data_IF_647753627901
#
_entry.id   IF_647753627901
#
_cell.length_a   1.000
_cell.length_b   1.000
_cell.length_c   1.000
_cell.angle_alpha   90.00
_cell.angle_beta   90.00
_cell.angle_gamma   90.00
#
_symmetry.space_group_name_H-M   'P 1'
#
loop_
_entity.id
_entity.type
_entity.pdbx_description
1 polymer ?
#
# COMPACT_ATOMS: atom_id res chain seq x y z
N UNK A 1 10.53 14.22 7.88
CA UNK A 1 10.09 13.65 6.55
C UNK A 1 9.23 12.68 7.11
N UNK A 2 10.01 11.38 7.88
CA UNK A 2 8.95 10.08 8.68
C UNK A 2 7.67 10.39 8.94
N UNK A 3 7.60 11.49 9.95
CA UNK A 3 6.64 11.71 10.85
C UNK A 3 5.25 11.94 9.68
N UNK A 4 5.75 12.83 8.58
CA UNK A 4 4.71 13.31 7.64
C UNK A 4 4.22 12.16 6.98
N UNK A 5 5.17 10.80 6.80
CA UNK A 5 4.51 10.19 6.10
C UNK A 5 3.66 9.15 6.51
N UNK A 6 3.80 9.16 7.73
CA UNK A 6 2.56 8.75 9.16
C UNK A 6 1.42 9.38 8.95
N UNK A 7 1.78 10.80 8.84
CA UNK A 7 0.80 11.80 9.28
C UNK A 7 -0.48 11.72 8.43
N UNK A 8 0.05 11.35 6.76
CA UNK A 8 -0.05 11.31 5.68
C UNK A 8 -1.53 9.75 5.23
N UNK A 9 -0.47 9.13 5.30
CA UNK A 9 -0.61 7.51 5.07
C UNK A 9 -1.40 6.96 5.74
N UNK A 10 -0.96 6.90 7.00
CA UNK A 10 -2.13 6.52 8.67
C UNK A 10 -2.82 7.38 8.65
N UNK A 11 -2.51 8.29 9.54
CA UNK A 11 -3.53 9.16 10.62
C UNK A 11 -4.56 9.80 9.64
N UNK A 12 -4.21 10.12 8.19
CA UNK A 12 -5.31 10.57 7.50
C UNK A 12 -6.23 10.02 7.29
N UNK A 13 -5.95 8.52 6.88
CA UNK A 13 -7.15 7.69 7.06
C UNK A 13 -7.64 7.26 7.77
N UNK A 14 -7.11 7.18 9.07
CA UNK A 14 -7.98 6.67 10.18
C UNK A 14 -8.64 7.85 10.83
N UNK A 15 -8.51 8.98 10.94
CA UNK A 15 -8.45 10.78 11.14
C UNK A 15 -10.20 10.37 10.10
N UNK A 16 -10.29 9.91 9.06
CA UNK A 16 -11.21 10.49 8.02
C UNK A 16 -12.18 9.08 8.34
N UNK A 17 -11.74 8.22 8.96
CA UNK A 17 -12.62 6.82 9.35
C UNK A 17 -13.10 7.39 10.16
N UNK A 18 -12.56 7.77 11.15
CA UNK A 18 -13.46 7.86 12.65
C UNK A 18 -14.24 9.11 12.59
N UNK A 19 -14.30 9.85 11.25
CA UNK A 19 -15.33 11.06 10.81
C UNK A 19 -16.84 10.35 10.72
N UNK A 20 -16.16 9.54 9.98
CA UNK A 20 -17.15 9.31 8.95
C UNK A 20 -18.04 7.91 9.80
N UNK A 21 -17.93 7.14 10.80
CA UNK A 21 -18.15 5.99 11.27
C UNK A 21 -19.46 6.43 12.15
N UNK A 22 -19.58 7.22 12.84
CA UNK A 22 -20.58 7.72 13.62
C UNK A 22 -21.94 7.82 12.80
N UNK A 23 -21.81 8.50 11.55
CA UNK A 23 -23.26 8.44 10.30
C UNK A 23 -23.11 6.92 9.99
N UNK A 24 -22.40 6.52 9.31
CA UNK A 24 -22.25 4.74 8.90
C UNK A 24 -22.69 3.99 9.81
N UNK A 25 -22.55 4.07 10.79
CA UNK A 25 -23.31 3.24 11.98
C UNK A 25 -24.74 3.56 12.10
N UNK A 26 -25.03 4.77 12.50
CA UNK A 26 -26.60 5.17 12.22
C UNK A 26 -27.04 4.79 11.40
N UNK A 27 -26.55 5.01 10.27
CA UNK A 27 -27.59 3.84 9.07
C UNK A 27 -27.54 2.37 8.02
N UNK A 28 -26.64 1.60 9.59
CA UNK A 28 -26.24 0.78 9.50
C UNK A 28 -25.49 0.12 8.05
N UNK A 29 -24.75 1.04 7.50
CA UNK A 29 -24.59 0.61 6.29
C UNK A 29 -23.49 1.28 6.10
N UNK A 30 -22.25 1.50 5.33
CA UNK A 30 -20.98 1.94 4.90
C UNK A 30 -20.36 0.90 4.39
N UNK A 31 -19.18 1.72 3.41
CA UNK A 31 -18.07 1.26 2.92
C UNK A 31 -16.65 1.84 2.36
N UNK A 32 -16.31 1.90 3.57
CA UNK A 32 -14.33 2.27 3.29
C UNK A 32 -13.52 1.56 2.64
N UNK A 33 -12.34 2.09 1.89
CA UNK A 33 -11.65 1.65 0.92
C UNK A 33 -10.28 2.09 1.43
N UNK A 34 -9.40 1.52 1.67
CA UNK A 34 -8.08 2.13 2.29
C UNK A 34 -7.10 1.28 1.19
N UNK A 35 -6.51 3.11 0.66
CA UNK A 35 -5.54 2.22 -0.32
C UNK A 35 -4.05 2.56 0.55
N UNK A 36 -3.35 1.24 0.57
CA UNK A 36 -2.86 0.77 0.81
C UNK A 36 -1.39 0.21 -0.26
N UNK A 37 -0.56 -0.37 -0.28
CA UNK A 37 0.46 -0.45 -1.14
C UNK A 37 0.62 -2.23 -1.11
N UNK A 38 1.56 -2.78 -2.39
CA UNK A 38 2.19 -4.07 -2.49
C UNK A 38 3.26 -4.18 -1.44
N UNK A 39 3.90 -2.70 -1.09
CA UNK A 39 4.85 -2.57 0.05
C UNK A 39 4.58 -2.82 1.17
N UNK A 40 2.87 -2.80 1.24
CA UNK A 40 2.82 -2.93 3.03
C UNK A 40 3.40 -4.65 3.42
N UNK A 41 3.52 -5.16 2.12
CA UNK A 41 3.89 -7.27 2.35
C UNK A 41 5.14 -7.28 2.03
N UNK A 42 5.40 -6.64 1.01
CA UNK A 42 6.71 -6.50 0.30
C UNK A 42 7.72 -6.38 1.31
N UNK A 43 7.62 -5.31 2.03
CA UNK A 43 8.63 -4.55 2.53
C UNK A 43 10.04 -4.13 1.80
N UNK A 44 9.96 -3.15 1.33
CA UNK A 44 10.74 -2.32 -0.32
C UNK A 44 11.49 -1.70 0.35
N UNK A 45 13.04 -2.81 0.53
CA UNK A 45 14.31 -1.69 0.77
C UNK A 45 14.27 0.07 0.10
N UNK A 46 14.92 0.41 1.09
CA UNK A 46 14.87 2.39 1.29
C UNK A 46 14.17 2.83 1.22
N UNK A 47 12.76 1.97 1.29
CA UNK A 47 11.12 2.58 1.08
C UNK A 47 10.73 2.13 2.71
N UNK A 48 11.64 1.82 3.87
CA UNK A 48 10.98 1.30 5.81
C UNK A 48 10.16 2.40 5.75
N UNK A 49 9.72 3.40 6.17
CA UNK A 49 8.78 3.99 6.44
C UNK A 49 8.01 4.08 5.16
N UNK A 50 7.55 4.44 4.67
CA UNK A 50 6.26 3.96 3.48
C UNK A 50 5.79 2.72 3.92
N UNK A 51 6.91 1.46 3.47
CA UNK A 51 6.27 -0.04 3.83
C UNK A 51 5.64 0.26 5.24
N UNK A 52 6.55 0.67 6.62
CA UNK A 52 5.96 0.58 7.73
C UNK A 52 4.28 1.07 8.05
N UNK A 53 4.23 2.77 7.00
CA UNK A 53 2.87 3.37 7.03
C UNK A 53 1.77 2.71 6.73
N UNK A 54 1.99 2.11 5.11
CA UNK A 54 0.89 0.55 4.74
C UNK A 54 0.86 -0.29 5.32
N UNK A 55 1.42 -1.16 6.19
CA UNK A 55 1.35 -2.36 6.28
C UNK A 55 0.57 -1.58 7.66
N UNK A 56 0.83 -0.85 8.32
CA UNK A 56 -0.08 -0.12 9.72
C UNK A 56 -1.20 0.05 9.23
N UNK A 57 -1.60 0.56 8.05
CA UNK A 57 -2.85 0.90 7.24
C UNK A 57 -3.56 -0.34 6.91
N UNK A 58 -3.42 -1.52 6.92
CA UNK A 58 -3.66 -2.68 6.06
C UNK A 58 -3.89 -3.40 7.85
N UNK A 59 -3.08 -3.31 8.80
CA UNK A 59 -3.46 -4.36 10.03
C UNK A 59 -4.76 -3.06 10.87
N UNK A 60 -4.78 -1.72 10.64
CA UNK A 60 -5.73 -0.97 11.13
C UNK A 60 -7.24 -1.28 10.06
N UNK A 61 -6.71 -1.45 8.91
CA UNK A 61 -7.96 -1.66 8.00
C UNK A 61 -8.58 -3.00 8.54
N UNK A 62 -7.99 -4.01 8.79
CA UNK A 62 -8.57 -5.30 9.01
C UNK A 62 -8.90 -5.79 10.26
N UNK A 63 -8.14 -5.07 11.16
CA UNK A 63 -8.89 -4.57 12.48
C UNK A 63 -10.06 -3.99 12.68
N UNK A 64 -10.07 -3.04 11.83
CA UNK A 64 -11.72 -2.68 11.71
C UNK A 64 -12.34 -3.12 11.03
N UNK A 65 -12.58 -4.08 10.11
CA UNK A 65 -13.57 -4.70 9.30
C UNK A 65 -14.13 -5.40 10.52
N UNK A 66 -13.42 -6.05 11.58
CA UNK A 66 -13.90 -6.80 12.25
C UNK A 66 -14.59 -6.25 13.34
N UNK A 67 -13.98 -5.29 13.92
CA UNK A 67 -14.95 -4.20 14.95
C UNK A 67 -16.32 -3.78 13.68
N UNK A 68 -16.65 -3.40 13.14
CA UNK A 68 -17.59 -2.77 12.58
C UNK A 68 -18.74 -3.59 11.93
N UNK A 69 -18.69 -5.03 11.30
CA UNK A 69 -19.15 -5.32 10.43
C UNK A 69 -20.68 -5.47 10.63
N UNK A 70 -21.03 -5.77 12.07
CA UNK A 70 -21.77 -6.32 12.40
C UNK A 70 -22.78 -4.60 12.34
N UNK A 71 -22.38 -3.78 12.01
CA UNK A 71 -23.07 -2.11 11.89
C UNK A 71 -23.06 -2.45 10.31
N UNK A 72 -23.50 -3.80 9.50
CA UNK A 72 -23.23 -3.49 7.85
C UNK A 72 -22.28 -2.65 7.38
N UNK A 73 -21.41 -2.89 8.12
CA UNK A 73 -20.11 -1.67 7.27
C UNK A 73 -18.74 -2.42 6.84
N UNK A 74 -18.86 -2.30 6.06
CA UNK A 74 -17.64 -2.82 5.18
C UNK A 74 -16.75 -2.23 4.84
N UNK A 75 -15.19 -2.65 4.87
CA UNK A 75 -14.18 -2.10 5.18
C UNK A 75 -12.93 -3.17 4.64
N UNK A 76 -12.50 -2.20 3.68
CA UNK A 76 -11.53 -3.39 2.99
C UNK A 76 -9.94 -2.33 2.32
N UNK A 77 -8.79 -3.07 2.00
CA UNK A 77 -7.55 -2.72 1.57
C UNK A 77 -7.53 -2.87 0.26
N UNK A 78 -6.91 -1.89 -0.35
CA UNK A 78 -6.53 -2.34 -1.77
C UNK A 78 -4.95 -1.75 -1.64
N UNK A 79 -4.21 -2.95 -2.63
CA UNK A 79 -3.04 -3.17 -2.68
C UNK A 79 -2.52 -2.78 -4.10
N UNK A 80 -2.38 -1.45 -4.58
CA UNK A 80 -1.58 -1.07 -5.79
C UNK A 80 -0.50 -1.66 -5.97
N UNK A 81 -0.18 -2.01 -6.91
CA UNK A 81 1.96 -1.96 -7.44
C UNK A 81 2.04 -0.81 -8.10
N UNK A 82 2.90 -0.63 -9.47
CA UNK A 82 3.22 0.68 -9.88
C UNK A 82 1.79 0.98 -10.46
N UNK A 83 1.51 2.33 -10.23
CA UNK A 83 0.88 3.19 -11.00
C UNK A 83 1.80 4.68 -11.31
N UNK A 84 1.58 4.87 -13.20
CA UNK A 84 1.84 5.88 -13.63
C UNK A 84 1.50 7.25 -13.26
N UNK A 85 1.98 7.85 -12.37
CA UNK A 85 1.18 9.01 -12.02
C UNK A 85 2.52 9.96 -10.79
N UNK A 86 2.59 11.32 -11.41
CA UNK A 86 3.26 12.18 -10.29
C UNK A 86 3.88 11.84 -9.00
N UNK A 87 3.23 11.02 -8.55
CA UNK A 87 3.88 10.34 -7.47
C UNK A 87 5.87 10.18 -7.47
N UNK A 88 6.06 9.75 -8.33
CA UNK A 88 7.34 9.62 -8.66
C UNK A 88 7.98 10.96 -8.67
N UNK A 89 7.40 11.66 -9.42
CA UNK A 89 8.39 13.22 -9.53
C UNK A 89 7.84 14.20 -8.30
N UNK A 90 7.10 13.49 -7.39
CA UNK A 90 7.12 14.13 -6.23
C UNK A 90 7.59 13.74 -5.33
N UNK A 91 8.19 12.46 -4.96
CA UNK A 91 9.15 12.05 -4.34
C UNK A 91 10.46 13.11 -3.75
N UNK A 92 10.33 12.92 -2.64
CA UNK A 92 11.60 13.36 -1.96
C UNK A 92 12.62 12.84 -1.96
N UNK A 93 13.66 12.74 -2.72
CA UNK A 93 15.09 12.00 -2.70
C UNK A 93 15.93 12.68 -1.99
N UNK A 94 16.47 11.44 -1.23
CA UNK A 94 17.99 11.64 -0.48
C UNK A 94 19.24 10.74 -0.74
N UNK A 95 20.25 11.24 -1.25
CA UNK A 95 21.47 10.38 -1.74
C UNK A 95 22.31 10.40 -0.34
N UNK A 96 22.23 11.01 0.72
CA UNK A 96 22.48 10.95 1.98
C UNK A 96 22.85 9.41 2.73
N UNK A 97 24.17 9.21 2.86
CA UNK A 97 24.74 7.64 2.89
C UNK A 97 24.17 6.84 1.59
N UNK A 98 24.62 7.20 0.68
CA UNK A 98 24.46 6.19 -0.48
C UNK A 98 26.02 5.72 -0.95
N UNK A 99 27.24 6.78 -0.48
CA UNK A 99 28.39 6.29 -0.99
C UNK A 99 28.91 5.13 0.48
N UNK A 100 28.35 5.41 1.40
CA UNK A 100 28.60 3.98 2.30
C UNK A 100 27.85 2.89 2.24
N UNK A 101 26.74 2.86 1.48
CA UNK A 101 25.76 1.63 0.47
C UNK A 101 26.27 1.55 -0.82
N UNK A 102 27.62 1.88 -1.22
CA UNK A 102 27.84 1.80 -2.72
C UNK A 102 27.39 1.86 -3.70
N UNK A 103 26.52 2.89 -3.62
CA UNK A 103 25.40 3.03 -4.53
C UNK A 103 24.22 2.88 -4.72
N UNK A 104 23.61 1.56 -3.73
CA UNK A 104 22.25 0.87 -3.85
C UNK A 104 21.28 1.38 -3.39
N UNK A 105 21.20 2.75 -3.00
CA UNK A 105 20.11 3.40 -2.58
C UNK A 105 19.75 4.43 -3.70
N UNK A 106 20.57 4.89 -4.47
CA UNK A 106 20.28 5.33 -6.19
C UNK A 106 19.96 4.57 -6.84
N UNK A 107 20.34 3.50 -6.96
CA UNK A 107 20.01 2.27 -8.11
C UNK A 107 18.49 1.93 -7.72
N UNK A 108 18.61 1.78 -6.74
CA UNK A 108 17.25 1.02 -5.87
C UNK A 108 15.90 2.33 -6.18
N UNK A 109 16.42 3.26 -6.33
CA UNK A 109 15.23 4.30 -5.87
C UNK A 109 15.03 4.53 -7.75
N UNK A 110 16.11 4.53 -8.52
CA UNK A 110 16.03 4.70 -10.05
C UNK A 110 15.52 3.55 -10.50
N UNK A 111 15.76 2.60 -10.73
CA UNK A 111 14.67 0.68 -10.35
C UNK A 111 13.10 1.28 -9.89
N UNK A 112 12.95 1.69 -8.97
CA UNK A 112 11.12 1.83 -8.68
C UNK A 112 10.60 2.79 -9.16
N UNK A 113 11.35 4.34 -9.97
CA UNK A 113 10.86 5.41 -10.61
C UNK A 113 10.78 4.50 -12.41
N UNK A 114 11.54 4.22 -12.46
CA UNK A 114 11.58 2.71 -13.67
C UNK A 114 10.20 2.24 -14.26
N UNK A 115 9.53 1.54 -12.88
CA UNK A 115 9.11 0.61 -12.60
C UNK A 115 7.40 1.25 -12.87
N UNK A 116 7.69 2.22 -11.91
CA UNK A 116 6.27 3.71 -11.75
C UNK A 116 6.24 3.74 -12.69
N UNK A 117 6.65 4.61 -14.12
CA UNK A 117 6.91 4.88 -15.34
C UNK A 117 6.20 4.21 -15.50
N UNK A 118 6.62 2.75 -16.19
CA UNK A 118 6.01 1.41 -17.00
C UNK A 118 4.69 1.02 -16.43
N UNK A 119 4.26 1.24 -15.17
CA UNK A 119 3.60 0.89 -14.18
C UNK A 119 1.66 0.85 -14.85
N UNK A 120 0.71 0.94 -14.12
CA UNK A 120 -0.18 0.56 -14.80
C UNK A 120 -0.81 2.74 -14.59
N UNK A 121 -2.01 2.86 -15.97
CA UNK A 121 -3.16 3.87 -15.85
C UNK A 121 -3.59 4.22 -14.93
N UNK A 122 -3.44 5.32 -14.17
CA UNK A 122 -3.93 5.97 -13.23
C UNK A 122 -5.71 5.76 -13.43
N UNK A 123 -6.09 5.84 -14.51
CA UNK A 123 -7.31 5.88 -14.92
C UNK A 123 -7.90 4.25 -14.94
N UNK A 124 -6.74 3.14 -15.03
CA UNK A 124 -7.26 1.83 -15.41
C UNK A 124 -7.28 1.50 -13.64
N UNK A 125 -6.48 1.72 -12.61
CA UNK A 125 -6.56 1.98 -11.24
C UNK A 125 -7.02 2.17 -10.48
N UNK A 126 -8.25 3.72 -11.07
CA UNK A 126 -9.50 4.28 -10.64
C UNK A 126 -10.53 3.45 -10.74
N UNK A 127 -10.35 3.21 -12.04
CA UNK A 127 -11.81 1.65 -12.41
C UNK A 127 -11.64 0.56 -11.53
N UNK A 128 -10.86 -0.19 -11.51
CA UNK A 128 -10.68 -1.14 -10.25
C UNK A 128 -11.07 -0.87 -9.18
N UNK A 129 -10.53 0.18 -8.20
CA UNK A 129 -11.01 0.56 -7.24
C UNK A 129 -12.36 1.07 -6.94
N UNK A 130 -12.84 1.47 -8.13
CA UNK A 130 -14.10 2.14 -8.21
C UNK A 130 -15.43 0.52 -8.03
N UNK A 131 -14.69 -0.30 -9.07
CA UNK A 131 -15.59 -1.85 -9.06
C UNK A 131 -15.05 -2.57 -7.63
N UNK A 132 -14.00 -2.15 -7.26
CA UNK A 132 -14.41 -2.52 -5.29
C UNK A 132 -15.04 -2.03 -4.81
N UNK A 133 -14.79 -0.94 -4.84
CA UNK A 133 -16.13 0.10 -3.74
C UNK A 133 -17.46 -0.23 -4.13
N UNK A 134 -18.39 -0.97 -5.40
CA UNK A 134 -19.45 -0.65 -5.81
C UNK A 134 -19.77 -2.79 -5.34
N UNK A 135 -18.95 -3.41 -5.20
CA UNK A 135 -19.23 -4.44 -4.92
C UNK A 135 -20.15 -4.99 -3.55
N UNK A 136 -21.06 -5.62 -3.84
CA UNK A 136 -21.87 -6.37 -2.59
C UNK A 136 -21.13 -6.70 -1.57
N UNK A 137 -20.11 -7.79 -2.16
CA UNK A 137 -19.42 -8.24 -0.84
C UNK A 137 -17.54 -7.75 -1.09
N UNK A 138 -16.78 -7.76 0.11
CA UNK A 138 -15.65 -7.58 -0.29
C UNK A 138 -14.61 -8.58 0.65
N UNK A 139 -13.81 -8.81 -0.48
CA UNK A 139 -12.47 -9.67 0.96
C UNK A 139 -11.94 -8.38 1.50
N UNK A 140 -11.09 -8.84 2.87
CA UNK A 140 -10.05 -7.90 3.27
C UNK A 140 -9.39 -7.24 2.24
N UNK A 141 -8.73 -7.63 1.51
CA UNK A 141 -7.46 -6.76 0.77
C UNK A 141 -8.10 -7.50 -0.74
N UNK A 142 -7.52 -6.35 -1.08
CA UNK A 142 -7.31 -6.65 -2.64
C UNK A 142 -5.50 -5.84 -3.33
N UNK A 143 -5.39 -7.09 -3.94
CA UNK A 143 -3.81 -6.51 -4.88
C UNK A 143 -4.57 -6.66 -6.39
N UNK A 144 -3.71 -4.96 -6.75
CA UNK A 144 -4.18 -4.84 -8.27
C UNK A 144 -2.78 -5.02 -9.04
N UNK A 145 -2.83 -5.56 -10.45
CA UNK A 145 -2.30 -5.35 -11.31
C UNK A 145 -1.55 -7.01 -11.07
N UNK A 146 -1.64 -8.26 -12.15
CA UNK A 146 -1.12 -9.55 -12.36
C UNK A 146 0.21 -10.09 -11.41
N UNK A 147 1.43 -9.04 -11.88
CA UNK A 147 2.35 -9.65 -10.93
C UNK A 147 2.15 -9.25 -9.65
N UNK A 148 1.48 -8.31 -8.88
CA UNK A 148 1.44 -7.72 -7.71
C UNK A 148 0.66 -8.50 -6.96
N UNK A 149 -0.50 -9.25 -7.52
CA UNK A 149 -1.39 -10.11 -7.26
C UNK A 149 -0.50 -11.18 -6.55
N UNK A 150 0.85 -12.12 -7.80
CA UNK A 150 1.51 -13.46 -7.42
C UNK A 150 2.45 -12.22 -6.70
N UNK A 151 3.14 -11.57 -6.68
CA UNK A 151 4.05 -10.68 -5.40
C UNK A 151 3.06 -10.71 -4.16
N UNK A 152 1.87 -9.79 -3.84
CA UNK A 152 1.17 -10.22 -2.76
C UNK A 152 0.69 -11.16 -2.08
N UNK A 153 0.61 -12.58 -2.86
CA UNK A 153 0.05 -14.24 -2.57
C UNK A 153 1.78 -14.55 -2.06
N UNK A 154 2.79 -14.34 -2.50
CA UNK A 154 3.85 -14.92 -2.43
C UNK A 154 4.37 -14.86 -0.91
N UNK A 155 4.32 -12.87 -0.90
CA UNK A 155 4.67 -12.41 0.61
C UNK A 155 3.79 -12.31 1.77
N UNK A 156 2.82 -13.22 1.42
CA UNK A 156 1.89 -13.37 2.70
C UNK A 156 1.89 -15.13 3.02
N UNK A 157 2.50 -16.23 1.94
CA UNK A 157 2.23 -17.13 2.15
C UNK A 157 3.70 -18.12 2.48
N UNK A 158 4.53 -17.73 1.89
CA UNK A 158 6.28 -18.05 2.20
C UNK A 158 6.92 -17.18 3.85
N UNK A 159 7.91 -18.31 4.13
CA UNK A 159 8.09 -17.34 5.39
C UNK A 159 8.91 -16.24 4.89
N UNK A 160 9.10 -15.78 6.46
CA UNK A 160 9.35 -14.19 6.16
C UNK A 160 11.18 -14.11 5.58
N UNK A 161 12.14 -15.02 5.61
CA UNK A 161 13.71 -15.25 5.40
C UNK A 161 13.15 -15.56 3.42
N UNK A 162 12.37 -16.23 3.43
CA UNK A 162 12.18 -16.59 1.77
C UNK A 162 11.50 -15.51 1.11
N UNK A 163 10.78 -14.85 1.70
CA UNK A 163 10.03 -13.06 1.38
C UNK A 163 11.11 -12.31 1.37
N UNK A 164 11.79 -11.62 2.29
CA UNK A 164 12.78 -10.93 2.58
C UNK A 164 14.32 -11.38 1.93
N UNK A 165 14.31 -12.33 1.46
CA UNK A 165 15.36 -12.69 0.39
C UNK A 165 15.35 -12.34 -1.42
N UNK A 166 13.67 -12.92 -1.53
CA UNK A 166 13.01 -12.65 -3.03
C UNK A 166 12.80 -10.84 -3.15
N UNK A 167 12.45 -10.39 -1.99
CA UNK A 167 11.75 -8.73 -2.14
C UNK A 167 13.75 -8.23 -2.29
N UNK A 168 14.37 -8.50 -1.43
CA UNK A 168 16.12 -7.90 -1.41
C UNK A 168 16.76 -7.92 -2.90
N UNK A 169 16.20 -9.43 -3.22
CA UNK A 169 17.05 -9.68 -4.73
C UNK A 169 16.27 -8.41 -5.88
N UNK A 170 14.99 -8.32 -5.60
CA UNK A 170 14.40 -7.96 -6.69
C UNK A 170 14.39 -6.20 -6.09
N UNK A 171 14.54 -5.62 -5.47
CA UNK A 171 14.70 -4.08 -5.10
C UNK A 171 15.69 -3.64 -4.51
N UNK A 172 16.95 -4.43 -3.99
CA UNK A 172 17.96 -3.88 -3.20
C UNK A 172 18.97 -3.23 -3.82
N UNK A 173 18.92 -3.20 -5.69
CA UNK A 173 19.99 -2.08 -6.59
C UNK A 173 21.08 -3.00 -6.30
N UNK A 174 21.10 -4.34 -7.11
CA UNK A 174 22.24 -5.04 -7.78
C UNK A 174 22.85 -4.23 -8.84
#
# INVERSE_FOLDING_TARGET
MQKKQFDVNFFGAANTTKAVLPFMRENKSGRIVNISSVAAVAHIPFQTYYSASKAALESYTSCLANEVRHFGISVTAVEPGDICTEFTSARKKSAAGDDVYGGRISKSVAGMERDEQKGMKPETAGDYIAKIALKKKVKPVYAIGSVYKLLSVMCKTFPCSVRNRVVGMLYSGK
#
